data_IF_362507751587
#
_entry.id   IF_362507751587
#
_cell.length_a   1.000
_cell.length_b   1.000
_cell.length_c   1.000
_cell.angle_alpha   90.00
_cell.angle_beta   90.00
_cell.angle_gamma   90.00
#
_symmetry.space_group_name_H-M   'P 1'
#
loop_
_entity.id
_entity.type
_entity.pdbx_description
1 polymer ?
#
# COMPACT_ATOMS: atom_id res chain seq x y z
N UNK A 1 6.32 -22.52 -26.14
CA UNK A 1 7.27 -21.41 -26.24
C UNK A 1 7.04 -20.24 -26.40
N UNK A 2 5.70 -19.16 -26.41
CA UNK A 2 5.81 -17.61 -27.34
C UNK A 2 5.22 -17.47 -26.14
N UNK A 3 4.26 -18.53 -24.64
CA UNK A 3 3.51 -18.43 -23.55
C UNK A 3 4.58 -17.79 -22.58
N UNK A 4 5.57 -18.59 -22.66
CA UNK A 4 6.49 -18.72 -21.51
C UNK A 4 7.44 -17.12 -21.71
N UNK A 5 7.67 -16.56 -23.06
CA UNK A 5 8.30 -15.33 -23.47
C UNK A 5 7.60 -14.04 -22.63
N UNK A 6 6.37 -14.41 -22.92
CA UNK A 6 5.59 -13.24 -22.44
C UNK A 6 5.32 -12.80 -21.10
N UNK A 7 5.30 -14.31 -20.39
CA UNK A 7 5.49 -14.24 -18.76
C UNK A 7 6.72 -13.48 -18.32
N UNK A 8 8.30 -14.04 -18.90
CA UNK A 8 9.30 -13.70 -18.68
C UNK A 8 9.77 -12.31 -18.96
N UNK A 9 9.00 -11.65 -19.98
CA UNK A 9 8.71 -9.96 -20.43
C UNK A 9 8.42 -9.13 -19.01
N UNK A 10 6.84 -9.79 -18.64
CA UNK A 10 5.76 -9.43 -17.86
C UNK A 10 6.79 -9.17 -16.01
N UNK A 11 7.33 -10.68 -15.89
CA UNK A 11 8.55 -10.83 -14.42
C UNK A 11 9.41 -9.32 -15.25
N UNK A 12 10.09 -9.40 -15.69
CA UNK A 12 10.86 -7.95 -16.13
C UNK A 12 10.61 -6.90 -16.03
N UNK A 13 9.55 -6.41 -16.52
CA UNK A 13 9.12 -5.06 -17.06
C UNK A 13 8.21 -4.75 -15.07
N UNK A 14 8.03 -5.74 -14.26
CA UNK A 14 7.70 -5.80 -12.71
C UNK A 14 9.13 -5.44 -12.36
N UNK A 15 10.01 -5.88 -12.35
CA UNK A 15 11.17 -5.89 -11.79
C UNK A 15 11.92 -4.68 -12.52
N UNK A 16 11.59 -4.00 -13.25
CA UNK A 16 12.50 -2.78 -13.79
C UNK A 16 11.58 -1.79 -13.02
N UNK A 17 9.99 -1.60 -13.68
CA UNK A 17 9.29 -0.92 -12.25
C UNK A 17 10.39 -0.79 -10.66
N UNK A 18 10.41 -1.69 -10.65
CA UNK A 18 10.79 -1.89 -8.80
C UNK A 18 12.56 -1.14 -8.94
N UNK A 19 13.05 -1.28 -9.73
CA UNK A 19 14.39 -0.88 -9.62
C UNK A 19 14.51 1.09 -9.94
N UNK A 20 13.46 1.34 -10.76
CA UNK A 20 13.48 2.63 -11.46
C UNK A 20 13.02 3.36 -9.51
N UNK A 21 12.27 2.54 -8.76
CA UNK A 21 11.99 2.72 -7.76
C UNK A 21 13.14 3.16 -6.87
N UNK A 22 13.91 2.21 -6.93
CA UNK A 22 14.91 2.49 -6.33
C UNK A 22 16.06 3.28 -6.49
N UNK A 23 16.24 3.40 -8.36
CA UNK A 23 17.15 4.70 -8.43
C UNK A 23 16.46 6.25 -8.06
N UNK A 24 15.05 6.31 -8.11
CA UNK A 24 14.25 7.66 -7.78
C UNK A 24 14.67 7.63 -6.24
N UNK A 25 14.55 6.35 -5.37
CA UNK A 25 14.88 6.78 -3.74
C UNK A 25 16.66 7.24 -3.60
N UNK A 26 17.44 7.03 -4.34
CA UNK A 26 18.75 7.31 -4.86
C UNK A 26 18.71 8.61 -4.81
N UNK A 27 17.70 9.27 -5.73
CA UNK A 27 17.88 10.66 -6.18
C UNK A 27 16.95 11.77 -5.38
N UNK A 28 16.63 11.18 -4.04
CA UNK A 28 15.65 12.00 -3.15
C UNK A 28 17.00 12.01 -1.91
N UNK A 29 17.32 13.27 -1.35
CA UNK A 29 17.35 13.55 -0.42
C UNK A 29 17.40 13.06 0.66
N UNK A 30 18.13 12.10 1.54
CA UNK A 30 17.95 11.16 2.28
C UNK A 30 17.57 12.26 3.64
N UNK A 31 16.17 11.52 3.96
CA UNK A 31 15.21 12.54 4.81
C UNK A 31 15.59 12.78 6.27
N UNK A 32 15.84 14.02 7.21
CA UNK A 32 15.96 14.01 8.08
C UNK A 32 15.81 13.23 9.51
N UNK A 33 14.30 12.51 9.02
CA UNK A 33 13.69 11.61 9.80
C UNK A 33 13.13 10.55 9.08
N UNK A 34 13.82 9.44 8.81
CA UNK A 34 13.31 8.22 8.29
C UNK A 34 11.89 7.81 8.93
N UNK A 35 11.37 8.02 10.05
CA UNK A 35 10.40 6.98 10.40
C UNK A 35 8.99 8.19 9.91
N UNK A 36 9.32 9.75 9.69
CA UNK A 36 8.39 10.29 9.49
C UNK A 36 8.43 10.41 8.13
N UNK A 37 9.39 9.97 7.37
CA UNK A 37 9.15 9.95 6.04
C UNK A 37 8.41 8.52 5.43
N UNK A 38 8.49 7.46 6.31
CA UNK A 38 7.73 6.41 5.94
C UNK A 38 6.32 6.31 6.62
N UNK A 39 6.05 7.16 7.44
CA UNK A 39 4.55 6.85 7.76
C UNK A 39 3.79 8.01 7.01
N UNK A 40 4.76 9.34 6.17
CA UNK A 40 3.90 10.26 5.16
C UNK A 40 3.83 9.58 4.26
N UNK A 41 4.88 8.38 3.53
CA UNK A 41 4.60 7.84 2.46
C UNK A 41 3.56 7.01 2.19
N UNK A 42 3.25 6.14 3.88
CA UNK A 42 2.19 5.50 4.05
C UNK A 42 0.88 6.03 3.65
N UNK A 43 0.88 7.28 4.39
CA UNK A 43 -0.56 7.97 4.44
C UNK A 43 -1.30 8.66 3.04
N UNK A 44 0.19 8.77 2.50
CA UNK A 44 -0.56 9.33 0.63
C UNK A 44 -0.37 8.12 0.55
N UNK A 45 0.14 7.05 0.13
CA UNK A 45 -0.29 5.63 -0.49
C UNK A 45 -1.65 5.42 -0.10
N UNK A 46 -2.31 5.09 0.87
CA UNK A 46 -3.40 4.42 1.58
C UNK A 46 -4.10 5.46 1.14
N UNK A 47 -4.13 7.32 1.15
CA UNK A 47 -5.31 8.24 1.30
C UNK A 47 -5.31 8.08 -0.77
N UNK A 48 -3.93 8.10 -1.48
CA UNK A 48 -4.19 8.09 -2.69
C UNK A 48 -4.96 7.11 -3.85
N UNK A 49 -4.74 5.81 -3.19
CA UNK A 49 -4.73 4.50 -4.08
C UNK A 49 -6.22 4.19 -3.39
N UNK A 50 -6.67 4.18 -1.43
CA UNK A 50 -8.06 3.47 -1.50
C UNK A 50 -8.98 4.38 -2.09
N UNK A 51 -9.16 6.26 -2.11
CA UNK A 51 -9.79 6.72 -2.26
C UNK A 51 -10.25 6.79 -3.88
N UNK A 52 -8.94 6.60 -4.80
CA UNK A 52 -9.10 6.92 -6.02
C UNK A 52 -10.09 5.48 -6.49
N UNK A 53 -9.74 4.22 -5.77
CA UNK A 53 -10.59 2.86 -6.20
C UNK A 53 -11.95 3.42 -5.77
N UNK A 54 -12.44 3.97 -4.20
CA UNK A 54 -13.40 3.86 -3.76
C UNK A 54 -14.37 5.20 -4.74
N UNK A 55 -13.62 6.42 -5.45
CA UNK A 55 -14.66 7.21 -6.01
C UNK A 55 -14.38 6.97 -7.46
N UNK A 56 -13.57 6.57 -8.07
CA UNK A 56 -13.21 5.98 -9.57
C UNK A 56 -14.53 5.30 -10.09
N UNK A 57 -14.94 6.30 -10.86
CA UNK A 57 -16.03 5.43 -11.89
C UNK A 57 -15.33 4.81 -13.37
N UNK A 58 -14.43 4.70 -13.35
CA UNK A 58 -13.34 4.62 -14.47
C UNK A 58 -12.18 3.75 -14.41
N UNK A 59 -11.98 3.10 -15.30
CA UNK A 59 -10.73 2.28 -15.26
C UNK A 59 -9.55 3.34 -15.30
N UNK A 60 -9.05 4.27 -16.04
CA UNK A 60 -8.06 5.01 -16.20
C UNK A 60 -8.01 5.45 -15.04
N UNK A 61 -9.08 6.33 -14.16
CA UNK A 61 -9.30 6.67 -12.54
C UNK A 61 -8.33 5.56 -11.82
N UNK A 62 -8.87 4.11 -11.94
CA UNK A 62 -8.15 3.58 -11.07
C UNK A 62 -6.87 3.00 -11.24
N UNK A 63 -6.32 3.04 -12.52
CA UNK A 63 -5.15 2.89 -13.22
C UNK A 63 -4.55 3.88 -12.56
N UNK A 64 -4.60 4.95 -12.87
CA UNK A 64 -3.80 6.50 -12.06
C UNK A 64 -3.56 5.93 -10.77
N UNK A 65 -4.89 6.11 -9.81
CA UNK A 65 -4.74 6.06 -8.61
C UNK A 65 -3.72 4.69 -7.99
N UNK A 66 -3.98 3.27 -8.62
CA UNK A 66 -3.17 2.53 -8.03
C UNK A 66 -1.45 2.96 -8.82
N UNK A 67 -1.54 3.86 -9.69
CA UNK A 67 0.22 3.93 -10.04
C UNK A 67 0.58 4.36 -9.33
N UNK A 68 -0.04 5.68 -8.58
CA UNK A 68 0.32 6.94 -7.95
C UNK A 68 0.45 6.63 -6.37
N UNK A 69 -0.14 5.50 -5.91
CA UNK A 69 -0.54 4.69 -4.06
C UNK A 69 0.88 3.75 -4.73
N UNK A 70 1.15 3.21 -5.80
CA UNK A 70 2.42 2.47 -6.07
C UNK A 70 3.87 2.83 -5.57
N UNK A 71 3.77 4.35 -6.49
CA UNK A 71 5.00 4.95 -6.80
C UNK A 71 5.73 4.98 -4.94
N UNK A 72 4.87 5.47 -4.49
CA UNK A 72 5.22 5.73 -2.90
C UNK A 72 6.08 4.26 -1.71
N UNK A 73 5.74 3.05 -2.68
CA UNK A 73 6.14 1.98 -1.71
C UNK A 73 7.37 1.62 -1.85
N UNK A 74 8.35 2.01 -3.14
CA UNK A 74 9.96 1.69 -3.25
C UNK A 74 10.69 2.64 -2.38
N UNK A 75 10.06 3.99 -2.11
CA UNK A 75 10.48 4.82 -1.04
C UNK A 75 10.13 4.54 0.09
N UNK A 76 9.50 3.97 0.67
CA UNK A 76 9.18 3.16 2.06
C UNK A 76 10.05 2.03 2.66
N UNK A 77 10.38 1.14 1.51
CA UNK A 77 10.94 -0.06 1.27
C UNK A 77 12.53 0.39 2.18
N UNK A 78 13.24 0.91 1.12
CA UNK A 78 14.18 1.88 0.81
C UNK A 78 14.43 2.79 2.25
N UNK A 79 13.36 3.33 2.71
CA UNK A 79 13.81 3.97 4.22
C UNK A 79 13.82 2.87 5.27
N UNK A 80 12.97 2.06 5.08
CA UNK A 80 12.88 0.61 6.21
C UNK A 80 13.91 -0.17 6.18
N UNK A 81 14.49 -0.33 5.21
CA UNK A 81 15.80 -1.07 4.82
C UNK A 81 16.74 -0.57 5.08
N UNK A 82 17.26 0.64 5.49
CA UNK A 82 18.37 1.30 5.79
C UNK A 82 18.25 0.84 7.31
N UNK A 83 16.71 1.35 8.00
CA UNK A 83 16.69 1.66 9.30
C UNK A 83 16.73 0.16 10.07
N UNK A 84 16.70 -1.03 9.20
CA UNK A 84 16.94 -2.42 9.33
C UNK A 84 18.61 -2.97 9.52
N UNK A 85 19.52 -2.64 8.57
CA UNK A 85 20.70 -2.67 8.43
C UNK A 85 21.20 -1.86 9.30
N UNK A 86 21.12 -0.70 10.05
CA UNK A 86 21.67 -0.17 10.74
C UNK A 86 21.10 -0.73 12.31
N UNK A 87 19.62 -1.19 12.30
CA UNK A 87 19.75 -1.53 13.68
C UNK A 87 19.77 -2.89 13.85
N UNK A 88 20.38 -4.19 13.43
CA UNK A 88 20.44 -5.67 12.86
C UNK A 88 22.18 -5.99 12.39
N UNK A 89 22.46 -6.22 13.23
CA UNK A 89 23.79 -6.98 13.20
C UNK A 89 24.01 -7.70 11.54
N UNK A 90 24.84 -7.59 11.00
CA UNK A 90 25.46 -8.04 10.17
C UNK A 90 24.72 -9.28 9.90
N UNK A 91 25.24 -10.41 10.89
CA UNK A 91 25.43 -11.51 10.98
C UNK A 91 23.48 -12.36 10.98
N UNK A 92 22.87 -11.30 11.56
CA UNK A 92 21.46 -11.63 11.69
C UNK A 92 20.37 -11.16 10.82
N UNK A 93 21.09 -10.11 9.51
CA UNK A 93 20.42 -9.52 8.89
C UNK A 93 19.64 -10.65 7.73
N UNK A 94 19.90 -11.50 7.18
CA UNK A 94 19.66 -12.23 6.52
C UNK A 94 18.41 -12.94 7.05
N UNK A 95 18.59 -13.23 8.34
CA UNK A 95 17.23 -14.01 8.69
C UNK A 95 16.02 -12.94 9.02
N UNK A 96 16.36 -11.89 9.80
CA UNK A 96 15.59 -10.88 9.92
C UNK A 96 14.44 -10.52 8.37
N UNK A 97 15.25 -10.40 7.44
CA UNK A 97 14.90 -10.09 5.86
C UNK A 97 14.03 -11.52 5.39
N UNK A 98 14.61 -12.60 5.87
CA UNK A 98 13.60 -13.46 5.41
C UNK A 98 12.13 -13.67 6.29
N UNK A 99 12.62 -13.27 7.45
CA UNK A 99 11.35 -13.82 8.20
C UNK A 99 10.52 -12.49 7.89
N UNK A 100 10.80 -10.86 7.98
CA UNK A 100 9.66 -10.17 7.14
C UNK A 100 9.53 -10.33 5.77
N UNK A 101 9.92 -10.91 5.01
CA UNK A 101 9.58 -11.44 3.60
C UNK A 101 8.68 -12.12 3.93
N UNK A 102 8.55 -13.27 4.25
CA UNK A 102 7.54 -14.51 4.56
C UNK A 102 6.57 -14.17 5.25
N UNK A 103 6.77 -13.27 6.26
CA UNK A 103 5.02 -12.48 6.78
C UNK A 103 4.53 -11.68 5.94
N UNK A 104 5.31 -10.79 4.75
CA UNK A 104 4.73 -9.96 3.97
C UNK A 104 4.01 -10.73 2.82
N UNK A 105 4.33 -11.71 2.00
CA UNK A 105 3.88 -12.66 1.37
C UNK A 105 3.15 -13.10 1.57
N UNK A 106 2.97 -13.92 3.14
CA UNK A 106 1.61 -14.55 3.45
C UNK A 106 0.71 -13.78 3.80
N UNK A 107 1.15 -12.36 4.06
CA UNK A 107 -0.48 -11.34 4.22
C UNK A 107 -1.43 -10.80 3.17
N UNK A 108 -0.35 -11.03 1.87
CA UNK A 108 -1.12 -10.83 0.99
C UNK A 108 -2.40 -11.77 0.35
N UNK A 109 -2.44 -13.14 0.10
CA UNK A 109 -3.12 -14.15 0.23
C UNK A 109 -4.23 -14.13 1.05
N UNK A 110 -3.84 -13.41 2.24
CA UNK A 110 -4.82 -13.70 3.62
C UNK A 110 -5.49 -12.30 3.21
N UNK A 111 -4.94 -11.32 2.71
CA UNK A 111 -5.83 -10.13 2.68
C UNK A 111 -6.72 -10.28 1.64
N UNK A 112 -6.59 -10.81 0.47
CA UNK A 112 -6.88 -11.33 -0.75
C UNK A 112 -8.42 -12.11 -0.58
N UNK A 113 -8.43 -13.47 0.64
CA UNK A 113 -9.57 -13.92 0.50
C UNK A 113 -10.17 -13.47 1.63
N UNK A 114 -9.71 -12.50 2.63
CA UNK A 114 -10.29 -11.68 3.67
C UNK A 114 -11.01 -10.38 3.23
N UNK A 115 -10.37 -9.79 2.20
CA UNK A 115 -11.53 -8.80 1.75
C UNK A 115 -12.42 -9.37 0.61
N UNK A 116 -12.34 -10.58 -0.29
CA UNK A 116 -13.49 -10.78 -1.18
C UNK A 116 -14.56 -11.44 0.44
N UNK A 117 -14.25 -12.07 0.90
CA UNK A 117 -15.11 -12.64 1.83
C UNK A 117 -15.87 -11.15 2.72
N UNK A 118 -15.38 -10.36 2.67
CA UNK A 118 -15.78 -8.86 3.73
C UNK A 118 -16.65 -8.29 2.82
N UNK A 119 -16.70 -8.13 1.22
CA UNK A 119 -17.43 -7.99 0.08
C UNK A 119 -18.48 -8.46 0.04
N UNK A 120 -18.24 -9.90 -0.39
CA UNK A 120 -19.55 -10.35 -0.59
C UNK A 120 -20.54 -10.79 0.54
N UNK A 121 -19.93 -11.22 1.68
CA UNK A 121 -20.83 -11.71 2.80
C UNK A 121 -21.10 -10.94 3.82
N UNK A 122 -20.53 -8.80 3.30
CA UNK A 122 -20.88 -8.08 4.43
C UNK A 122 -21.67 -6.83 3.52
N UNK A 123 -20.36 -6.14 2.80
CA UNK A 123 -20.53 -4.60 2.46
C UNK A 123 -21.43 -5.25 1.17
N UNK A 124 -21.28 -5.70 0.17
CA UNK A 124 -22.46 -6.06 -1.10
C UNK A 124 -23.73 -5.91 -0.70
N UNK A 125 -24.39 -7.03 0.62
CA UNK A 125 -25.25 -6.98 1.00
C UNK A 125 -25.66 -5.41 1.72
N UNK A 126 -24.63 -4.97 2.72
CA UNK A 126 -25.29 -4.00 3.45
C UNK A 126 -25.83 -2.54 2.32
N UNK A 127 -24.89 -2.44 0.89
CA UNK A 127 -24.97 -1.11 -0.18
C UNK A 127 -26.48 -2.04 -0.74
N UNK A 128 -26.80 -3.17 -0.70
CA UNK A 128 -28.22 -3.27 -1.25
C UNK A 128 -29.32 -3.26 -0.31
N UNK A 129 -29.31 -2.99 0.74
CA UNK A 129 -30.12 -3.31 2.08
C UNK A 129 -30.61 -1.26 2.27
N UNK A 130 -29.10 -1.05 2.23
CA UNK A 130 -29.17 0.74 2.94
C UNK A 130 -30.15 1.47 1.94
N UNK A 131 -30.81 1.81 2.32
CA UNK A 131 -31.68 2.72 1.30
C UNK A 131 -31.27 4.48 1.82
N UNK A 132 -30.34 4.77 2.01
CA UNK A 132 -29.02 5.64 1.90
C UNK A 132 -28.69 6.59 0.28
N UNK A 133 -29.41 7.26 0.22
CA UNK A 133 -29.53 8.06 -0.95
C UNK A 133 -27.78 8.49 -1.14
N UNK A 134 -27.23 8.53 -0.19
CA UNK A 134 -26.00 9.22 -0.25
C UNK A 134 -24.81 8.34 -0.58
N UNK A 135 -25.33 6.98 -0.15
CA UNK A 135 -23.99 6.12 -0.13
C UNK A 135 -24.56 5.51 -1.69
N UNK A 136 -25.46 5.17 -2.26
CA UNK A 136 -26.06 5.63 -3.44
C UNK A 136 -25.14 6.35 -4.73
N UNK A 137 -25.37 7.58 -4.24
CA UNK A 137 -25.02 8.36 -5.15
C UNK A 137 -23.55 8.55 -5.11
N UNK A 138 -22.42 8.42 -3.97
CA UNK A 138 -21.21 8.20 -3.95
C UNK A 138 -20.48 7.26 -4.44
N UNK A 139 -21.06 5.75 -3.84
CA UNK A 139 -20.17 4.77 -4.58
C UNK A 139 -21.11 4.08 -5.82
N UNK A 140 -21.76 4.65 -6.26
CA UNK A 140 -22.83 3.75 -7.03
C UNK A 140 -24.10 2.81 -6.83
N UNK A 141 -24.91 2.30 -7.65
CA UNK A 141 -25.61 1.23 -6.93
C UNK A 141 -25.58 0.00 -8.48
N UNK A 142 -25.31 -0.98 -7.67
CA UNK A 142 -24.71 -2.36 -8.61
C UNK A 142 -23.76 -3.14 -7.72
N UNK A 143 -23.18 -4.56 -8.62
CA UNK A 143 -21.74 -5.09 -8.33
C UNK A 143 -20.75 -3.96 -8.20
N UNK A 144 -20.03 -4.24 -7.26
CA UNK A 144 -18.97 -3.08 -6.98
C UNK A 144 -19.16 -2.47 -5.59
N UNK A 145 -20.17 -2.15 -5.88
CA UNK A 145 -20.89 -0.85 -4.73
C UNK A 145 -20.05 -0.80 -3.18
N UNK A 146 -20.28 -2.20 -3.03
CA UNK A 146 -19.58 -2.75 -1.52
C UNK A 146 -18.12 -2.99 -1.66
N UNK A 147 -17.46 -3.03 -2.75
CA UNK A 147 -15.89 -3.10 -2.64
C UNK A 147 -15.72 -1.51 -2.66
N UNK A 148 -16.08 -0.51 -3.02
CA UNK A 148 -16.35 0.66 -3.81
C UNK A 148 -15.63 1.13 -1.34
N UNK A 149 -17.23 1.25 -1.07
CA UNK A 149 -17.41 2.01 0.45
C UNK A 149 -15.95 1.12 1.06
N UNK A 150 -15.88 -0.61 0.91
CA UNK A 150 -15.08 -1.50 1.98
C UNK A 150 -13.62 -0.59 1.67
N UNK A 151 -12.87 -0.22 0.21
CA UNK A 151 -11.89 0.75 -0.22
C UNK A 151 -12.29 2.19 0.94
N UNK A 152 -12.86 2.72 0.71
CA UNK A 152 -13.25 3.62 1.38
C UNK A 152 -12.84 3.84 2.76
N UNK A 153 -13.62 2.80 3.18
CA UNK A 153 -13.29 2.55 5.05
C UNK A 153 -11.95 2.16 5.16
N UNK A 154 -11.32 1.25 4.47
CA UNK A 154 -10.18 0.75 4.57
C UNK A 154 -8.88 2.27 4.26
N UNK A 155 -9.31 3.44 3.25
CA UNK A 155 -8.67 4.49 3.62
C UNK A 155 -8.37 5.33 4.71
N UNK A 156 -9.68 5.74 5.03
CA UNK A 156 -9.75 5.77 6.68
C UNK A 156 -9.09 5.19 7.20
N UNK A 157 -9.46 4.04 8.00
CA UNK A 157 -8.81 3.52 9.02
C UNK A 157 -7.01 3.74 8.73
N UNK A 158 -6.69 3.35 7.59
CA UNK A 158 -5.25 3.46 7.07
C UNK A 158 -5.04 4.76 7.56
N UNK A 159 -5.57 6.03 7.14
CA UNK A 159 -5.34 7.32 7.34
C UNK A 159 -5.04 7.47 8.61
N UNK A 160 -5.93 7.14 9.44
CA UNK A 160 -6.08 7.24 10.94
C UNK A 160 -4.87 6.76 11.58
N UNK A 161 -4.43 5.19 11.02
CA UNK A 161 -3.63 4.96 11.66
C UNK A 161 -2.29 5.20 11.72
N UNK A 162 -1.82 5.76 10.49
CA UNK A 162 -0.80 6.75 9.96
C UNK A 162 -0.29 7.78 10.63
N UNK A 163 -1.76 8.15 10.55
CA UNK A 163 -2.02 10.29 11.37
C UNK A 163 -1.10 9.39 13.04
N UNK A 164 -2.01 8.62 13.63
CA UNK A 164 -1.93 8.21 15.07
C UNK A 164 -0.15 7.83 15.11
N UNK A 165 0.38 6.64 14.15
CA UNK A 165 2.14 6.62 14.21
C UNK A 165 2.86 7.59 14.31
N UNK A 166 2.17 8.73 13.06
CA UNK A 166 3.29 9.95 13.19
C UNK A 166 3.51 10.84 14.31
N UNK A 167 2.45 10.87 14.80
CA UNK A 167 2.48 11.47 16.37
C UNK A 167 3.10 10.42 17.79
N UNK A 168 2.85 9.54 17.56
CA UNK A 168 3.87 8.37 18.55
C UNK A 168 5.18 8.32 17.84
N UNK A 169 5.47 8.10 16.72
CA UNK A 169 6.68 7.67 16.50
C UNK A 169 7.41 8.92 15.64
N UNK A 170 7.18 9.77 15.48
CA UNK A 170 7.46 11.35 15.26
C UNK A 170 8.20 11.73 16.36
N UNK A 171 8.10 11.42 17.93
CA UNK A 171 9.20 11.80 18.80
C UNK A 171 10.49 11.05 18.77
N UNK A 172 10.63 9.39 18.22
CA UNK A 172 11.55 9.32 18.08
C UNK A 172 12.40 9.09 17.25
N UNK A 173 13.01 10.43 17.59
CA UNK A 173 14.32 10.91 16.07
C UNK A 173 15.30 9.54 15.84
N UNK A 174 15.38 9.26 14.99
CA UNK A 174 16.57 8.75 14.59
C UNK A 174 17.64 9.21 13.93
N UNK A 175 18.23 9.40 14.61
CA UNK A 175 19.81 10.13 14.60
C UNK A 175 20.82 9.19 13.73
N UNK A 176 20.73 9.76 12.70
CA UNK A 176 21.75 9.16 11.57
C UNK A 176 23.16 9.45 11.33
N UNK A 177 23.60 8.87 12.65
CA UNK A 177 25.05 8.71 13.38
C UNK A 177 25.15 8.82 15.11
N UNK A 178 25.30 7.59 15.29
CA UNK A 178 26.50 7.48 16.46
C UNK A 178 27.16 5.91 15.74
#
# INVERSE_FOLDING_TARGET
MKKSLKTYLLLWSTQSLSALGSVLTAVIPAPSNRVRAICMALFISMCTENFFLAFGSNTVVWSVGAVLGWITIPFMNANMDVIFRKSIPAEMQGRVFSCRNTLQFFTIPLGLFLGGALVDGVFEPFMEKSGINVLHRLFGTGKGSGAAFLFFCIGIVGAAVCTVFWFILGKYRWKDGE
#
